data_IF_488563871195
#
_entry.id   IF_488563871195
#
_cell.length_a   1.000
_cell.length_b   1.000
_cell.length_c   1.000
_cell.angle_alpha   90.00
_cell.angle_beta   90.00
_cell.angle_gamma   90.00
#
_symmetry.space_group_name_H-M   'P 1'
#
loop_
_entity.id
_entity.type
_entity.pdbx_description
1 polymer ?
#
# COMPACT_ATOMS: atom_id res chain seq x y z
N UNK A 1 30.32 25.59 75.16
CA UNK A 1 30.67 26.73 74.24
C UNK A 1 29.27 27.02 73.85
N UNK A 2 28.53 28.34 74.13
CA UNK A 2 27.16 28.46 73.12
C UNK A 2 27.56 28.84 71.84
N UNK A 3 26.72 28.54 70.58
CA UNK A 3 26.04 29.69 69.90
C UNK A 3 24.31 29.60 69.78
N UNK A 4 24.37 30.28 69.17
CA UNK A 4 22.88 31.05 69.09
C UNK A 4 21.78 30.82 67.85
N UNK A 5 20.83 30.66 68.08
CA UNK A 5 19.81 30.58 67.04
C UNK A 5 19.68 32.07 66.12
N UNK A 6 18.99 31.94 65.05
CA UNK A 6 17.98 33.06 64.22
C UNK A 6 18.81 34.24 63.80
N UNK A 7 17.94 34.99 62.22
CA UNK A 7 16.82 34.60 61.75
C UNK A 7 16.55 34.37 60.30
N UNK A 8 15.44 34.14 60.10
CA UNK A 8 14.87 34.10 58.67
C UNK A 8 14.56 35.90 57.98
N UNK A 9 15.55 36.52 56.21
CA UNK A 9 14.97 37.31 55.78
C UNK A 9 14.51 37.31 54.16
N UNK A 10 13.31 36.94 54.51
CA UNK A 10 12.83 37.32 52.82
C UNK A 10 13.42 39.02 52.19
N UNK A 11 13.47 38.95 50.77
CA UNK A 11 13.64 40.34 50.37
C UNK A 11 13.42 39.99 48.86
N UNK A 12 12.47 40.24 48.28
CA UNK A 12 12.21 40.45 46.98
C UNK A 12 12.42 41.82 46.48
N UNK A 13 13.25 42.25 45.71
CA UNK A 13 13.68 43.27 44.31
C UNK A 13 14.38 42.77 43.64
N UNK A 14 14.25 42.88 41.94
CA UNK A 14 13.39 43.73 41.66
C UNK A 14 14.13 44.57 40.18
N UNK A 15 14.95 43.77 39.10
CA UNK A 15 15.80 44.27 38.14
C UNK A 15 15.08 43.38 37.04
N UNK A 16 13.80 44.46 36.30
CA UNK A 16 13.29 44.77 34.80
C UNK A 16 14.20 45.46 34.17
N UNK A 17 14.81 45.42 32.87
CA UNK A 17 14.81 46.16 31.54
C UNK A 17 16.17 45.16 30.67
N UNK A 18 15.87 45.85 29.54
CA UNK A 18 16.95 45.85 28.67
C UNK A 18 17.89 44.16 27.87
N UNK A 19 17.45 43.40 27.33
CA UNK A 19 18.06 42.81 26.18
C UNK A 19 16.50 42.78 25.02
N UNK A 20 16.33 43.88 24.78
CA UNK A 20 15.03 43.62 23.40
C UNK A 20 16.37 44.21 22.13
N UNK A 21 16.60 43.27 21.54
CA UNK A 21 17.87 43.18 20.52
C UNK A 21 18.46 42.66 20.15
N UNK A 22 17.64 41.71 18.54
CA UNK A 22 18.41 40.72 17.77
C UNK A 22 18.78 40.02 17.48
N UNK A 23 17.67 38.83 17.57
CA UNK A 23 17.99 37.60 16.86
C UNK A 23 16.61 37.77 15.93
N UNK A 24 16.55 38.15 14.72
CA UNK A 24 15.73 37.78 13.02
C UNK A 24 16.95 37.28 12.44
N UNK A 25 17.42 35.88 12.63
CA UNK A 25 18.00 35.05 11.78
C UNK A 25 16.42 35.23 10.60
N UNK A 26 17.37 35.30 9.52
CA UNK A 26 15.84 35.15 8.21
C UNK A 26 15.98 33.48 8.57
N UNK A 27 14.46 33.43 8.29
CA UNK A 27 14.05 31.76 7.99
C UNK A 27 14.04 31.19 6.45
N UNK A 28 15.69 30.38 6.16
CA UNK A 28 15.96 30.07 5.63
C UNK A 28 14.74 29.25 5.30
N UNK A 29 13.71 29.48 3.99
CA UNK A 29 12.85 28.90 3.59
C UNK A 29 12.85 27.38 2.86
N UNK A 30 13.05 26.36 4.09
CA UNK A 30 13.49 24.93 3.29
C UNK A 30 12.63 24.58 1.83
N UNK A 31 13.31 24.44 0.92
CA UNK A 31 12.77 24.14 -0.45
C UNK A 31 11.72 22.63 -0.19
N UNK A 32 10.31 23.32 -0.25
CA UNK A 32 9.21 22.31 -0.48
C UNK A 32 9.82 20.96 -1.36
N UNK A 33 9.71 19.98 -1.13
CA UNK A 33 9.68 18.64 -1.99
C UNK A 33 8.98 18.70 -2.88
N UNK A 34 8.94 18.97 -4.30
CA UNK A 34 8.20 18.65 -5.39
C UNK A 34 7.88 17.20 -5.09
N UNK A 35 6.67 16.72 -5.45
CA UNK A 35 6.33 15.46 -5.43
C UNK A 35 6.30 15.32 -6.85
N UNK A 36 7.24 14.62 -7.42
CA UNK A 36 6.94 13.92 -8.97
C UNK A 36 6.42 12.99 -8.81
N UNK A 37 5.30 12.55 -9.98
CA UNK A 37 4.45 11.69 -9.86
C UNK A 37 5.68 10.50 -11.22
N UNK A 38 6.13 9.24 -10.59
CA UNK A 38 6.45 8.74 -11.50
C UNK A 38 5.78 8.52 -12.99
N UNK A 39 6.15 8.21 -13.94
CA UNK A 39 5.58 7.47 -14.98
C UNK A 39 5.13 6.42 -15.16
N UNK A 40 3.64 6.12 -15.53
CA UNK A 40 3.36 4.43 -15.27
C UNK A 40 4.41 3.72 -15.88
N UNK A 41 4.94 2.49 -15.72
CA UNK A 41 5.58 1.55 -16.02
C UNK A 41 4.85 0.68 -16.96
N UNK A 42 5.85 0.16 -18.40
CA UNK A 42 4.60 -0.21 -19.31
C UNK A 42 5.38 -1.73 -20.02
N UNK A 43 6.62 -1.77 -19.69
CA UNK A 43 7.15 -2.76 -19.86
C UNK A 43 7.83 -3.63 -18.58
N UNK A 44 7.95 -4.87 -18.52
CA UNK A 44 8.67 -5.27 -17.36
C UNK A 44 10.21 -5.21 -17.84
N UNK A 45 11.19 -5.69 -16.19
CA UNK A 45 12.77 -5.75 -17.43
C UNK A 45 13.02 -6.23 -18.13
N UNK A 46 12.63 -7.24 -19.09
CA UNK A 46 13.24 -8.15 -20.17
C UNK A 46 12.53 -7.47 -21.59
N UNK A 47 11.30 -6.44 -21.21
CA UNK A 47 11.01 -5.65 -22.32
C UNK A 47 9.95 -6.07 -22.58
N UNK A 48 9.06 -7.26 -22.47
CA UNK A 48 7.98 -7.63 -22.08
C UNK A 48 6.51 -6.24 -22.25
N UNK A 49 5.49 -6.36 -22.88
CA UNK A 49 4.63 -5.49 -22.66
C UNK A 49 3.80 -5.48 -21.61
N UNK A 50 3.68 -4.57 -20.32
CA UNK A 50 2.43 -4.95 -19.36
C UNK A 50 0.78 -4.67 -19.92
N UNK A 51 0.08 -5.46 -19.30
CA UNK A 51 -0.91 -4.76 -19.16
C UNK A 51 -1.46 -3.41 -18.99
N UNK A 52 -2.27 -2.51 -19.94
CA UNK A 52 -2.31 -1.30 -19.67
C UNK A 52 -3.60 -1.23 -18.55
N UNK A 53 -3.27 -0.05 -17.83
CA UNK A 53 -3.37 -0.27 -16.52
C UNK A 53 -3.30 0.77 -14.74
N UNK A 54 -4.14 0.85 -14.00
CA UNK A 54 -3.08 0.97 -13.05
C UNK A 54 -3.59 0.55 -11.86
N UNK A 55 -3.06 0.62 -10.83
CA UNK A 55 -3.42 -0.35 -9.58
C UNK A 55 -3.70 1.36 -8.61
N UNK A 56 -5.02 0.98 -8.38
CA UNK A 56 -5.77 2.06 -6.87
C UNK A 56 -6.04 0.98 -5.79
N UNK A 57 -5.11 2.01 -4.70
CA UNK A 57 -4.84 1.14 -3.55
C UNK A 57 -5.63 2.23 -1.98
N UNK A 58 -6.88 1.46 -1.42
CA UNK A 58 -7.64 1.95 -0.77
C UNK A 58 -7.45 1.60 0.80
N UNK A 59 -7.09 2.31 1.93
CA UNK A 59 -7.76 1.66 2.96
C UNK A 59 -9.12 2.41 3.83
N UNK A 60 -9.73 1.58 4.26
CA UNK A 60 -10.53 1.92 5.00
C UNK A 60 -10.91 0.86 6.71
N UNK A 61 -11.86 1.63 7.22
CA UNK A 61 -12.28 1.07 8.54
C UNK A 61 -12.84 -0.63 8.45
N UNK A 62 -12.79 -0.27 6.92
CA UNK A 62 -13.25 -2.36 6.93
C UNK A 62 -12.02 -3.30 6.50
N UNK A 63 -10.86 -2.75 6.06
CA UNK A 63 -9.85 -3.24 5.70
C UNK A 63 -8.87 -2.81 4.23
N UNK A 64 -8.19 -3.49 3.65
CA UNK A 64 -7.73 -2.23 2.62
C UNK A 64 -8.07 -3.30 1.59
N UNK A 65 -8.07 -2.40 0.29
CA UNK A 65 -8.33 -2.85 -1.37
C UNK A 65 -7.09 -2.63 -2.11
N UNK A 66 -6.69 -3.47 -3.03
CA UNK A 66 -5.81 -2.87 -4.57
C UNK A 66 -6.50 -3.12 -5.28
N UNK A 67 -6.92 -2.25 -6.53
CA UNK A 67 -7.81 -2.48 -7.86
C UNK A 67 -6.57 -2.22 -9.09
N UNK A 68 -6.50 -2.86 -10.08
CA UNK A 68 -5.77 -2.60 -11.26
C UNK A 68 -7.15 -2.85 -11.93
N UNK A 69 -7.19 -1.37 -12.43
CA UNK A 69 -8.10 -0.74 -13.46
C UNK A 69 -7.31 -0.99 -14.97
N UNK A 70 -8.12 -1.14 -16.27
CA UNK A 70 -8.23 -0.18 -17.14
C UNK A 70 -8.01 0.87 -17.74
N UNK A 71 -7.43 1.08 -18.69
CA UNK A 71 -7.38 2.76 -18.96
C UNK A 71 -9.00 3.14 -19.03
N UNK A 72 -9.62 2.42 -19.16
CA UNK A 72 -11.50 2.98 -19.16
C UNK A 72 -11.86 2.84 -17.60
N UNK A 73 -11.20 2.81 -16.82
CA UNK A 73 -11.61 2.62 -14.97
C UNK A 73 -12.15 1.30 -14.62
N UNK A 74 -12.29 0.61 -15.92
CA UNK A 74 -13.07 -1.07 -15.17
C UNK A 74 -11.86 -1.55 -14.54
N UNK A 75 -12.38 -2.05 -13.59
CA UNK A 75 -11.71 -3.40 -12.91
C UNK A 75 -11.39 -4.72 -13.79
N UNK A 76 -9.75 -4.84 -13.45
CA UNK A 76 -9.28 -6.27 -13.84
C UNK A 76 -9.28 -7.43 -13.59
N UNK A 77 -8.78 -7.14 -12.08
CA UNK A 77 -8.18 -7.50 -10.62
C UNK A 77 -8.55 -6.64 -9.74
N UNK A 78 -8.70 -7.50 -8.76
CA UNK A 78 -8.98 -6.72 -7.46
C UNK A 78 -8.51 -7.97 -6.19
N UNK A 79 -8.17 -7.18 -5.11
CA UNK A 79 -7.32 -7.73 -4.06
C UNK A 79 -8.03 -6.65 -3.31
N UNK A 80 -8.87 -7.94 -2.45
CA UNK A 80 -9.63 -7.12 -1.20
C UNK A 80 -9.62 -7.86 0.07
N UNK A 81 -9.08 -7.57 0.99
CA UNK A 81 -8.98 -7.98 2.90
C UNK A 81 -10.45 -7.83 3.26
N UNK A 82 -10.66 -8.93 3.42
CA UNK A 82 -12.15 -9.48 4.36
C UNK A 82 -11.64 -9.64 5.60
N UNK A 83 -11.56 -8.26 6.00
CA UNK A 83 -10.72 -8.70 7.74
C UNK A 83 -11.63 -9.55 8.84
N UNK A 84 -12.99 -9.51 8.98
CA UNK A 84 -13.78 -10.32 9.17
C UNK A 84 -13.50 -12.04 9.46
N UNK A 85 -12.83 -12.59 8.45
CA UNK A 85 -12.37 -13.18 7.93
C UNK A 85 -11.02 -13.84 7.68
N UNK A 86 -10.15 -12.78 7.99
CA UNK A 86 -8.59 -12.51 7.76
C UNK A 86 -8.03 -13.19 6.43
N UNK A 87 -8.83 -13.04 5.67
CA UNK A 87 -8.70 -13.67 4.35
C UNK A 87 -8.60 -12.83 3.04
N UNK A 88 -7.86 -12.59 2.41
CA UNK A 88 -7.66 -12.18 0.92
C UNK A 88 -8.14 -12.23 -0.28
N UNK A 89 -9.66 -11.90 -1.02
CA UNK A 89 -9.97 -12.45 -2.16
C UNK A 89 -9.37 -11.59 -3.13
N UNK A 90 -8.98 -12.83 -3.77
CA UNK A 90 -8.58 -12.26 -5.17
C UNK A 90 -9.79 -12.25 -6.18
N UNK A 91 -9.95 -11.17 -7.07
CA UNK A 91 -11.06 -11.25 -7.86
C UNK A 91 -10.09 -11.17 -9.53
N UNK A 92 -10.61 -11.77 -10.47
CA UNK A 92 -10.42 -11.55 -11.82
C UNK A 92 -11.95 -11.13 -12.23
N UNK A 93 -11.69 -10.61 -13.13
CA UNK A 93 -13.05 -9.43 -14.15
C UNK A 93 -12.90 -10.27 -15.21
N UNK A 94 -14.04 -10.62 -15.97
CA UNK A 94 -14.38 -10.89 -17.37
C UNK A 94 -14.04 -12.45 -17.42
N UNK A 95 -13.97 -13.37 -16.12
CA UNK A 95 -13.94 -14.51 -16.45
C UNK A 95 -15.49 -15.57 -15.62
N UNK A 96 -16.31 -15.98 -16.36
CA UNK A 96 -17.69 -15.95 -15.65
C UNK A 96 -17.47 -17.62 -15.21
N UNK A 97 -16.52 -18.75 -15.95
CA UNK A 97 -16.42 -19.81 -15.25
C UNK A 97 -15.39 -20.03 -14.34
N UNK A 98 -15.67 -21.12 -13.62
CA UNK A 98 -14.43 -21.78 -12.71
C UNK A 98 -12.96 -22.06 -13.60
N UNK A 99 -12.12 -21.43 -12.86
CA UNK A 99 -11.11 -22.16 -13.58
C UNK A 99 -9.55 -21.84 -12.45
N UNK A 100 -8.52 -23.08 -13.03
CA UNK A 100 -7.31 -22.98 -12.63
C UNK A 100 -6.53 -21.73 -12.80
N UNK A 101 -6.03 -20.97 -12.11
CA UNK A 101 -4.88 -19.63 -12.44
C UNK A 101 -4.00 -20.17 -11.91
N UNK A 102 -2.75 -20.09 -12.45
CA UNK A 102 -1.56 -19.55 -12.47
C UNK A 102 -1.12 -18.65 -12.33
N UNK A 103 -0.92 -18.13 -11.20
CA UNK A 103 0.24 -16.83 -10.51
C UNK A 103 1.66 -16.87 -10.48
N UNK A 104 2.20 -16.26 -11.05
CA UNK A 104 3.96 -16.02 -11.35
C UNK A 104 4.06 -14.34 -10.87
N UNK A 105 4.74 -14.28 -9.86
CA UNK A 105 6.11 -13.33 -9.60
C UNK A 105 7.43 -13.14 -8.59
N UNK A 106 8.24 -12.63 -9.37
CA UNK A 106 9.63 -12.75 -8.43
C UNK A 106 10.30 -14.42 -8.09
N UNK A 107 9.98 -15.12 -9.68
CA UNK A 107 10.48 -16.18 -8.82
C UNK A 107 9.18 -17.39 -7.92
N UNK A 108 8.47 -17.10 -7.88
CA UNK A 108 7.34 -17.85 -6.66
C UNK A 108 6.20 -17.92 -7.75
N UNK A 109 5.53 -18.85 -7.71
CA UNK A 109 4.44 -19.51 -8.67
C UNK A 109 3.60 -19.87 -7.14
N UNK A 110 1.89 -20.03 -7.34
CA UNK A 110 0.99 -20.47 -6.99
C UNK A 110 0.09 -20.63 -8.30
N UNK A 111 -0.44 -21.59 -7.63
CA UNK A 111 -2.22 -22.10 -8.34
C UNK A 111 -3.21 -22.03 -7.73
N UNK A 112 -4.16 -21.19 -7.81
CA UNK A 112 -5.50 -20.68 -7.21
C UNK A 112 -6.44 -21.50 -8.33
N UNK A 113 -7.41 -22.45 -7.42
CA UNK A 113 -8.67 -22.53 -7.93
C UNK A 113 -9.68 -21.18 -7.36
N UNK A 114 -10.19 -20.42 -8.75
CA UNK A 114 -10.83 -19.62 -9.12
C UNK A 114 -12.28 -20.02 -9.44
N UNK A 115 -13.26 -19.39 -8.46
CA UNK A 115 -14.40 -20.16 -8.68
C UNK A 115 -15.76 -18.46 -8.95
N UNK A 116 -16.99 -18.66 -9.58
CA UNK A 116 -17.82 -17.70 -10.08
C UNK A 116 -17.42 -17.13 -9.01
N UNK A 117 -17.72 -15.43 -9.05
CA UNK A 117 -17.93 -14.77 -7.86
C UNK A 117 -19.56 -14.86 -7.31
N UNK A 118 -19.86 -14.48 -6.54
CA UNK A 118 -21.22 -14.56 -5.65
C UNK A 118 -21.82 -13.15 -5.66
N UNK A 119 -21.12 -12.25 -5.86
CA UNK A 119 -21.59 -11.01 -5.63
C UNK A 119 -21.51 -10.00 -7.20
N UNK A 120 -20.81 -10.69 -7.94
CA UNK A 120 -20.46 -10.21 -9.83
C UNK A 120 -20.47 -11.24 -10.25
N UNK A 121 -21.65 -11.03 -11.71
CA UNK A 121 -21.64 -11.51 -12.84
C UNK A 121 -20.67 -11.75 -13.77
N UNK A 122 -20.16 -12.72 -14.04
CA UNK A 122 -18.60 -12.58 -14.87
C UNK A 122 -17.00 -12.37 -14.42
N UNK A 123 -17.08 -12.08 -13.14
CA UNK A 123 -16.01 -12.60 -12.29
C UNK A 123 -15.90 -13.67 -11.69
N UNK A 124 -14.38 -14.46 -11.84
CA UNK A 124 -14.20 -14.88 -10.87
C UNK A 124 -13.27 -14.51 -9.27
N UNK A 125 -13.54 -15.01 -8.06
CA UNK A 125 -12.88 -15.31 -7.24
C UNK A 125 -11.66 -16.53 -6.85
N UNK A 126 -10.96 -16.49 -5.69
CA UNK A 126 -10.42 -16.70 -4.93
C UNK A 126 -10.12 -16.19 -3.47
N UNK A 127 -10.37 -17.30 -2.47
CA UNK A 127 -10.20 -17.33 -0.94
C UNK A 127 -8.36 -17.11 -1.26
N UNK A 128 -7.84 -16.46 -0.64
CA UNK A 128 -6.31 -16.67 -1.07
C UNK A 128 -5.58 -16.46 0.98
N UNK A 129 -4.80 -17.00 1.76
CA UNK A 129 -4.25 -16.82 2.66
C UNK A 129 -2.93 -15.30 2.50
N UNK A 130 -3.35 -14.37 2.98
CA UNK A 130 -2.92 -13.36 3.57
C UNK A 130 -0.63 -13.47 3.46
N UNK A 131 -0.59 -14.92 4.36
CA UNK A 131 0.94 -15.01 4.26
C UNK A 131 0.71 -15.68 3.56
N UNK A 132 0.50 -16.39 2.19
CA UNK A 132 0.94 -16.70 0.90
C UNK A 132 2.68 -15.56 0.53
N UNK A 133 3.47 -16.39 0.52
CA UNK A 133 5.07 -15.87 -0.25
C UNK A 133 4.66 -14.91 -1.46
N UNK A 134 3.54 -15.30 -2.42
CA UNK A 134 3.16 -14.64 -3.62
C UNK A 134 2.98 -13.15 -3.25
N UNK A 135 2.15 -12.55 -2.48
CA UNK A 135 1.62 -11.48 -2.11
C UNK A 135 2.87 -10.43 -1.43
N UNK A 136 4.11 -10.92 -0.87
CA UNK A 136 4.93 -10.12 -0.45
C UNK A 136 5.62 -9.95 -1.57
N UNK A 137 5.34 -10.51 -2.74
CA UNK A 137 6.08 -10.73 -4.16
C UNK A 137 5.81 -9.34 -4.78
N UNK A 138 4.14 -9.38 -5.15
CA UNK A 138 3.25 -8.21 -5.50
C UNK A 138 3.54 -7.06 -4.81
N UNK A 139 4.38 -6.64 -3.68
CA UNK A 139 4.79 -5.58 -3.27
C UNK A 139 5.84 -5.06 -3.94
N UNK A 140 6.65 -5.92 -4.28
CA UNK A 140 7.79 -5.57 -4.76
C UNK A 140 7.77 -4.61 -6.12
N UNK A 141 8.29 -3.26 -5.97
CA UNK A 141 7.85 -2.34 -6.76
C UNK A 141 8.49 -3.01 -8.31
N UNK A 142 9.83 -3.59 -7.94
CA UNK A 142 10.62 -4.09 -9.55
C UNK A 142 9.64 -5.37 -10.35
N UNK A 143 9.25 -6.33 -9.29
CA UNK A 143 8.56 -7.32 -9.13
C UNK A 143 7.34 -6.99 -10.55
N UNK A 144 6.70 -8.09 -11.27
CA UNK A 144 5.85 -8.30 -12.50
C UNK A 144 5.23 -9.69 -11.73
N UNK A 145 3.57 -9.65 -12.17
CA UNK A 145 2.35 -10.52 -11.70
C UNK A 145 2.20 -11.13 -13.29
N UNK A 146 2.44 -12.28 -13.30
CA UNK A 146 1.66 -13.00 -14.32
C UNK A 146 0.38 -13.78 -13.62
N UNK A 147 -0.85 -13.64 -14.43
CA UNK A 147 -1.91 -14.13 -14.44
C UNK A 147 -1.99 -14.93 -15.58
N UNK A 148 -2.55 -16.42 -15.69
CA UNK A 148 -3.00 -17.05 -16.43
C UNK A 148 -3.87 -18.30 -16.36
N UNK A 149 -4.14 -18.27 -17.29
CA UNK A 149 -5.29 -19.67 -16.80
C UNK A 149 -5.75 -20.46 -18.71
N UNK A 150 -5.94 -21.79 -18.53
CA UNK A 150 -6.26 -22.05 -20.02
C UNK A 150 -7.54 -21.37 -20.91
N UNK A 151 -7.52 -20.86 -21.90
CA UNK A 151 -8.69 -20.03 -22.67
C UNK A 151 -8.59 -19.06 -22.38
N UNK A 152 -7.74 -18.42 -21.42
CA UNK A 152 -8.41 -17.10 -20.47
C UNK A 152 -7.41 -16.30 -20.62
N UNK A 153 -7.46 -15.06 -21.42
CA UNK A 153 -6.30 -14.25 -22.17
C UNK A 153 -5.47 -13.72 -20.67
N UNK A 154 -3.68 -13.80 -20.85
CA UNK A 154 -3.32 -13.79 -20.06
C UNK A 154 -3.41 -12.26 -19.64
N UNK A 155 -3.16 -11.56 -18.44
CA UNK A 155 -2.41 -10.78 -17.64
C UNK A 155 -1.16 -10.56 -17.22
N UNK A 156 -0.50 -9.75 -17.58
CA UNK A 156 1.04 -9.02 -17.14
C UNK A 156 0.59 -7.74 -16.19
N UNK A 157 0.73 -7.86 -15.06
CA UNK A 157 0.46 -6.62 -14.58
C UNK A 157 2.19 -6.07 -13.76
N UNK A 158 1.95 -4.73 -13.94
CA UNK A 158 2.86 -4.31 -13.26
C UNK A 158 2.63 -4.34 -11.59
N UNK A 159 3.78 -4.50 -10.61
CA UNK A 159 3.16 -5.16 -9.23
C UNK A 159 3.02 -3.75 -8.44
N UNK A 160 2.66 -3.42 -7.23
CA UNK A 160 2.95 -2.43 -6.31
C UNK A 160 3.07 -2.16 -4.68
N UNK A 161 3.68 -1.32 -4.87
CA UNK A 161 4.01 -1.07 -3.48
C UNK A 161 2.99 -1.03 -2.26
N UNK A 162 2.14 0.00 -2.50
CA UNK A 162 0.54 -0.62 -2.03
C UNK A 162 0.11 -1.57 -1.86
N UNK A 163 0.42 -2.44 -2.19
CA UNK A 163 -0.58 -4.23 -2.38
C UNK A 163 -0.07 -4.55 -0.94
N UNK A 164 1.18 -4.28 -0.11
CA UNK A 164 1.54 -4.45 1.10
C UNK A 164 0.87 -4.40 2.16
N UNK A 165 -0.21 -3.36 2.03
CA UNK A 165 -1.42 -2.84 3.02
C UNK A 165 -2.53 -3.54 2.75
N UNK A 166 -2.98 -4.38 1.56
CA UNK A 166 -3.92 -5.45 1.40
C UNK A 166 -3.29 -6.73 2.42
N UNK A 167 -2.45 -7.16 2.34
CA UNK A 167 -1.67 -8.32 3.21
C UNK A 167 -1.96 -7.84 4.72
N UNK A 168 -1.46 -6.90 5.02
CA UNK A 168 -1.13 -5.86 6.42
C UNK A 168 -2.37 -6.00 7.12
N UNK A 169 -3.44 -5.21 6.70
CA UNK A 169 -4.84 -5.61 6.74
C UNK A 169 -5.72 -6.52 7.37
N UNK A 170 -5.51 -7.84 7.03
CA UNK A 170 -5.82 -8.62 7.28
C UNK A 170 -4.84 -9.69 8.66
N UNK A 171 -3.76 -9.54 8.54
CA UNK A 171 -3.15 -9.65 9.73
C UNK A 171 -3.37 -9.35 10.69
#
# INVERSE_FOLDING_TARGET
>A
MIDPPRPVALAMLGAAALLAGCNQAPEDAAPTPALTTSAPRTADAKGAPLTAGSWLVEETAGGASAVFADPAGKPVVRLVCRRADRAVILTRSGVAEAATFRLQAGGVAADLAMVPAPTSLGDVEAVVDPAQPIFAVFADPAATIRMEAPGIPALHLPSHTGISRVAQACS
#
